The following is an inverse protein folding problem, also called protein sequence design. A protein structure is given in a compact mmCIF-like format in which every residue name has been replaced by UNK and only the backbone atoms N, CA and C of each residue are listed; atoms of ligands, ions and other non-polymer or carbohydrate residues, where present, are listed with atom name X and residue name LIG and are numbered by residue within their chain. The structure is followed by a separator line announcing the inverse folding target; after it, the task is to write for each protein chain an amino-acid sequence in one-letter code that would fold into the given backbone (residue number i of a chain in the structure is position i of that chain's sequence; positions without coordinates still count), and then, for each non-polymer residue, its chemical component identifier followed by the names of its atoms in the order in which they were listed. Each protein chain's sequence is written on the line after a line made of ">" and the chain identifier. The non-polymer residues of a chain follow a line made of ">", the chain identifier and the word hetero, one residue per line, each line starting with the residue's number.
data_IF_873439389435
#
_entry.id   IF_873439389435
#
_cell.length_a   1.000
_cell.length_b   1.000
_cell.length_c   1.000
_cell.angle_alpha   90.00
_cell.angle_beta   90.00
_cell.angle_gamma   90.00
#
_symmetry.space_group_name_H-M   'P 1'
#
loop_
_entity.id
_entity.type
_entity.pdbx_description
1 polymer ?
#
# COMPACT_ATOMS: atom_id res chain seq x y z
N UNK A 1 2.14 -11.37 18.20
CA UNK A 1 1.68 -10.20 17.16
C UNK A 1 1.95 -9.55 16.04
N UNK A 2 3.56 -8.98 16.38
CA UNK A 2 4.26 -8.58 15.15
C UNK A 2 4.67 -9.43 13.89
N UNK A 3 4.89 -10.61 13.78
CA UNK A 3 5.23 -11.35 13.16
C UNK A 3 3.66 -11.60 12.34
N UNK A 4 2.59 -11.64 12.85
CA UNK A 4 1.05 -11.97 11.65
C UNK A 4 1.32 -10.07 10.73
N UNK A 5 1.48 -9.08 11.50
CA UNK A 5 1.55 -7.98 10.81
C UNK A 5 2.57 -7.72 9.50
N UNK A 6 3.52 -8.22 9.79
CA UNK A 6 4.87 -8.38 8.84
C UNK A 6 4.25 -9.22 8.01
N UNK A 7 3.54 -10.30 7.79
CA UNK A 7 3.22 -11.38 6.78
C UNK A 7 2.07 -10.64 6.08
N UNK A 8 1.41 -9.93 6.91
CA UNK A 8 0.37 -9.27 6.05
C UNK A 8 0.82 -8.07 5.42
N UNK A 9 1.99 -7.43 5.88
CA UNK A 9 2.08 -6.15 5.01
C UNK A 9 3.15 -6.61 3.94
N UNK A 10 3.29 -7.49 3.97
CA UNK A 10 4.66 -8.30 3.06
C UNK A 10 3.38 -8.72 1.52
N UNK A 11 2.51 -9.59 2.37
CA UNK A 11 1.41 -10.24 1.19
C UNK A 11 1.08 -8.70 0.24
N UNK A 12 0.50 -7.76 1.25
CA UNK A 12 0.16 -6.45 0.76
C UNK A 12 0.55 -6.14 0.00
N UNK A 13 1.91 -5.75 0.21
CA UNK A 13 3.31 -4.90 -0.63
C UNK A 13 3.24 -6.06 -1.85
N UNK A 14 3.47 -7.31 -2.12
CA UNK A 14 3.29 -8.22 -3.08
C UNK A 14 2.47 -7.71 -3.92
N UNK A 15 1.21 -8.02 -3.67
CA UNK A 15 -0.19 -7.66 -4.29
C UNK A 15 0.21 -6.17 -5.24
N UNK A 16 0.44 -5.39 -4.17
CA UNK A 16 0.66 -3.76 -4.48
C UNK A 16 1.33 -4.09 -6.13
N UNK A 17 2.85 -4.25 -5.78
CA UNK A 17 3.90 -4.56 -6.64
C UNK A 17 3.05 -5.49 -8.11
N UNK A 18 2.64 -6.81 -7.78
CA UNK A 18 2.08 -7.32 -8.67
C UNK A 18 1.25 -6.53 -9.26
N UNK A 19 0.02 -6.13 -8.87
CA UNK A 19 -1.00 -4.78 -9.24
C UNK A 19 -0.02 -4.39 -10.44
N UNK A 20 0.54 -3.29 -9.89
CA UNK A 20 1.55 -2.15 -10.79
C UNK A 20 2.09 -2.80 -12.01
N UNK A 21 2.43 -4.03 -11.82
CA UNK A 21 3.13 -4.77 -12.89
C UNK A 21 2.62 -5.37 -14.08
N UNK A 22 0.63 -5.60 -13.68
CA UNK A 22 0.14 -5.78 -14.66
C UNK A 22 -0.76 -4.53 -15.61
N UNK A 23 -0.63 -3.35 -14.43
CA UNK A 23 -0.95 -2.23 -15.46
C UNK A 23 0.15 -1.37 -16.07
N UNK A 24 1.08 -2.09 -16.47
CA UNK A 24 2.00 -1.01 -16.71
C UNK A 24 1.77 -0.99 -18.54
N UNK A 25 0.62 -1.17 -19.10
CA UNK A 25 0.64 -0.93 -20.10
C UNK A 25 -0.37 0.41 -20.42
N UNK A 26 -0.96 0.68 -19.20
CA UNK A 26 -2.13 1.74 -19.35
C UNK A 26 -1.77 2.77 -17.97
N UNK A 27 -0.58 2.49 -17.24
CA UNK A 27 -0.39 3.59 -16.36
C UNK A 27 1.52 3.94 -17.10
N UNK A 28 1.52 5.83 -16.64
CA UNK A 28 2.76 6.05 -17.20
C UNK A 28 3.47 5.24 -16.14
N UNK A 29 4.97 4.83 -16.82
CA UNK A 29 6.24 4.55 -15.90
C UNK A 29 6.54 5.30 -14.06
N UNK A 30 6.39 6.96 -14.24
CA UNK A 30 6.64 7.00 -13.22
C UNK A 30 5.60 6.84 -12.38
N UNK A 31 4.38 6.64 -12.52
CA UNK A 31 3.21 5.89 -11.45
C UNK A 31 3.79 4.49 -11.10
N UNK A 32 3.55 4.14 -11.77
CA UNK A 32 4.46 2.69 -11.38
C UNK A 32 5.77 2.65 -10.48
N UNK A 33 6.51 3.30 -10.97
CA UNK A 33 7.95 3.62 -9.84
C UNK A 33 7.80 3.85 -8.73
N UNK A 34 6.62 4.81 -8.46
CA UNK A 34 5.88 5.41 -7.04
C UNK A 34 5.26 4.24 -6.31
N UNK A 35 3.76 3.28 -7.14
CA UNK A 35 3.58 2.62 -6.35
C UNK A 35 4.43 1.29 -6.07
N UNK A 36 5.66 0.99 -6.59
CA UNK A 36 6.73 0.07 -6.25
C UNK A 36 7.49 0.77 -5.30
N UNK A 37 8.14 1.85 -5.63
CA UNK A 37 8.83 2.56 -4.15
C UNK A 37 7.76 2.78 -2.79
N UNK A 38 6.37 2.35 -2.57
CA UNK A 38 6.10 2.67 -1.44
C UNK A 38 5.52 1.01 -0.79
N UNK A 39 5.81 0.18 -2.06
CA UNK A 39 5.18 -1.43 -1.56
C UNK A 39 6.63 -1.56 -0.96
N UNK A 40 8.09 -1.04 -1.72
CA UNK A 40 9.41 -1.85 -0.97
C UNK A 40 9.40 -0.74 0.41
N UNK A 41 8.77 0.30 0.63
CA UNK A 41 8.76 0.93 2.13
C UNK A 41 8.25 0.20 2.81
N UNK A 42 6.62 -0.28 2.45
CA UNK A 42 6.28 -1.26 3.16
C UNK A 42 6.45 -2.28 3.68
N UNK A 43 7.28 -3.32 2.77
CA UNK A 43 7.97 -4.17 3.16
C UNK A 43 9.36 -3.91 4.15
N UNK A 44 9.96 -2.65 3.38
CA UNK A 44 10.96 -2.70 4.40
C UNK A 44 10.85 -2.06 6.23
N UNK A 45 9.32 -1.60 6.02
CA UNK A 45 8.24 -1.26 7.43
C UNK A 45 8.61 -2.63 8.40
N UNK A 46 9.26 -4.04 8.08
CA UNK A 46 9.38 -4.94 9.27
C UNK A 46 10.96 -4.84 9.60
N UNK A 47 11.53 -4.30 9.09
CA UNK A 47 12.67 -3.73 9.97
C UNK A 47 12.80 -2.28 10.60
N UNK A 48 12.17 -1.70 9.81
CA UNK A 48 11.75 -0.19 10.56
C UNK A 48 10.04 0.10 10.86
N UNK A 49 10.06 -0.23 12.01
CA UNK A 49 7.92 -0.12 12.21
C UNK A 49 7.37 1.38 12.12
N UNK A 50 8.67 2.35 11.80
CA UNK A 50 7.90 3.33 11.54
C UNK A 50 7.80 4.36 10.16
N UNK A 51 8.54 3.23 9.00
CA UNK A 51 8.09 3.38 8.05
C UNK A 51 6.72 2.52 7.35
N UNK A 52 5.94 1.84 8.05
CA UNK A 52 4.52 1.65 8.49
C UNK A 52 3.53 2.71 7.63
N UNK A 53 3.31 3.50 8.25
CA UNK A 53 2.55 4.41 8.16
C UNK A 53 2.72 5.23 6.77
N UNK A 54 3.92 5.66 6.32
CA UNK A 54 4.55 6.38 5.37
C UNK A 54 4.52 5.63 3.88
N UNK A 55 4.08 4.12 4.20
CA UNK A 55 4.29 3.42 2.66
C UNK A 55 2.61 3.14 2.30
N UNK A 56 1.86 3.15 3.96
CA UNK A 56 0.54 2.93 3.85
C UNK A 56 -0.12 4.41 2.90
N UNK A 57 0.20 5.66 4.03
CA UNK A 57 -0.09 6.55 2.90
C UNK A 57 0.06 6.64 1.63
N UNK A 58 1.82 6.60 1.30
CA UNK A 58 2.26 6.31 -0.44
C UNK A 58 1.32 5.62 -1.04
N UNK A 59 1.03 4.43 -0.96
CA UNK A 59 -0.13 3.24 -1.63
C UNK A 59 -1.10 3.87 -1.61
N UNK A 60 -1.76 4.49 -0.77
CA UNK A 60 -2.82 5.13 -0.74
C UNK A 60 -3.11 6.11 -2.23
N UNK A 61 -2.20 7.29 -1.63
CA UNK A 61 -1.82 8.46 -2.60
C UNK A 61 -1.79 7.85 -3.89
N UNK A 62 -0.37 6.84 -4.46
CA UNK A 62 -0.69 5.68 -5.42
C UNK A 62 -1.74 5.74 -6.02
N UNK A 63 -2.49 4.99 -5.50
CA UNK A 63 -3.42 4.96 -5.86
C UNK A 63 -4.66 5.62 -6.26
N UNK A 64 -4.91 6.43 -5.79
CA UNK A 64 -5.59 7.39 -5.83
C UNK A 64 -5.03 8.36 -7.52
N UNK A 65 -3.69 8.66 -7.39
CA UNK A 65 -3.50 9.03 -8.59
C UNK A 65 -3.42 7.97 -10.15
N UNK A 66 -3.60 6.54 -9.32
CA UNK A 66 -3.42 5.76 -10.48
C UNK A 66 -4.88 5.27 -11.21
N UNK A 67 -5.84 5.15 -10.29
CA UNK A 67 -6.94 5.35 -10.42
C UNK A 67 -7.72 6.88 -11.56
N UNK A 68 -7.17 8.20 -10.99
CA UNK A 68 -7.65 8.87 -11.38
C UNK A 68 -6.66 8.93 -13.05
N UNK A 69 -5.60 8.68 -13.44
CA UNK A 69 -4.54 8.25 -14.64
C UNK A 69 -5.47 7.28 -15.58
N UNK A 70 -5.86 6.06 -15.29
CA UNK A 70 -6.34 4.73 -16.10
C UNK A 70 -7.67 5.32 -16.32
N UNK A 71 -8.55 5.74 -15.90
CA UNK A 71 -9.94 5.90 -15.71
C UNK A 71 -10.59 6.85 -15.61
N UNK A 72 -9.81 8.38 -15.75
CA UNK A 72 -9.92 9.72 -15.86
C UNK A 72 -11.09 9.74 -15.10
N UNK A 73 -11.92 8.97 -14.27
CA UNK A 73 -12.38 8.88 -12.67
C UNK A 73 -12.13 8.17 -11.59
N UNK A 74 -12.00 8.55 -10.64
CA UNK A 74 -11.69 7.83 -9.04
C UNK A 74 -12.84 6.33 -9.15
N UNK A 75 -12.29 5.27 -9.54
CA UNK A 75 -12.74 4.23 -9.37
C UNK A 75 -13.07 4.03 -7.63
N UNK A 76 -13.85 4.68 -7.30
CA UNK A 76 -13.77 4.90 -5.85
C UNK A 76 -13.99 3.58 -4.91
N UNK A 77 -14.77 2.75 -5.59
CA UNK A 77 -14.43 1.26 -5.30
C UNK A 77 -13.56 0.74 -4.73
N UNK A 78 -12.49 0.74 -5.64
CA UNK A 78 -10.99 0.14 -5.19
C UNK A 78 -10.11 1.34 -4.75
N UNK A 79 -10.04 2.28 -4.96
CA UNK A 79 -9.70 3.57 -3.61
C UNK A 79 -10.17 2.97 -2.07
N UNK A 80 -11.19 3.52 -1.73
CA UNK A 80 -12.17 2.90 -0.74
C UNK A 80 -11.30 1.42 -0.06
N UNK A 81 -11.54 0.63 -0.68
CA UNK A 81 -10.94 -0.86 -0.07
C UNK A 81 -9.71 -1.10 0.24
N UNK A 82 -8.60 0.22 -0.91
CA UNK A 82 -7.35 0.21 -0.17
C UNK A 82 -7.23 1.48 0.88
N UNK A 83 -8.05 2.03 1.16
CA UNK A 83 -8.18 3.37 2.32
C UNK A 83 -8.41 2.38 3.53
N UNK A 84 -9.59 1.32 3.31
CA UNK A 84 -9.91 0.48 4.26
C UNK A 84 -8.68 -0.43 4.92
N UNK A 85 -8.45 -1.04 3.71
CA UNK A 85 -7.23 -2.11 4.36
C UNK A 85 -6.33 -1.39 4.85
N UNK A 86 -6.09 -0.29 4.58
CA UNK A 86 -4.75 0.12 4.88
C UNK A 86 -4.87 0.74 6.63
N UNK A 87 -6.16 1.62 6.75
CA UNK A 87 -6.33 1.76 7.80
C UNK A 87 -6.72 0.33 9.00
N UNK A 88 -7.16 -0.12 8.79
CA UNK A 88 -7.28 -1.69 8.88
C UNK A 88 -5.75 -2.31 9.30
N UNK A 89 -4.93 -2.26 8.82
CA UNK A 89 -3.83 -2.21 8.82
C UNK A 89 -2.76 -1.65 10.10
N UNK A 90 -2.53 -0.06 9.91
CA UNK A 90 -2.80 0.98 10.52
C UNK A 90 -3.05 0.69 12.44
N UNK A 91 -4.76 0.61 12.21
CA UNK A 91 -5.10 -0.09 13.52
C UNK A 91 -4.73 -0.78 14.41
N UNK A 92 -4.95 -2.31 13.18
CA UNK A 92 -3.92 -3.73 13.93
C UNK A 92 -2.00 -2.91 13.81
N UNK A 93 -1.23 -1.83 13.60
CA UNK A 93 -0.46 -1.83 14.09
C UNK A 93 -0.17 -1.23 15.32
N UNK A 94 -1.25 -0.06 15.70
CA UNK A 94 -1.15 0.64 17.16
C UNK A 94 -1.27 -0.21 18.15
N UNK A 95 -2.65 -1.26 17.64
CA UNK A 95 -2.92 -2.21 18.80
C UNK A 95 -2.35 -2.76 19.17
N UNK A 96 -0.89 -3.32 18.33
CA UNK A 96 0.01 -4.62 18.47
C UNK A 96 1.63 -3.70 19.04
N UNK A 97 1.34 -2.37 19.05
CA UNK A 97 2.39 -1.51 19.31
C UNK A 97 1.69 -1.55 21.31
N UNK A 98 0.14 -1.28 21.37
CA UNK A 98 0.33 -0.92 22.79
C UNK A 98 -0.11 -1.92 23.79
N UNK A 99 0.60 -3.35 23.24
CA UNK A 99 0.04 -4.17 23.94
C UNK A 99 1.59 -5.17 23.96
N UNK A 100 2.81 -4.02 23.77
CA UNK A 100 4.24 -4.55 23.92
C UNK A 100 4.87 -3.57 24.87
#
# INVERSE_FOLDING_TARGET
>A
MKLTLNIISLIYALVMGAAAAVSYKTLPWWAIAVNVLFAVCLAASIRWSWLLPVGLLGLVAAAVMNGLLMYGQVHLSHVIVRVVISIGLLTFWHLSRSHA
#
